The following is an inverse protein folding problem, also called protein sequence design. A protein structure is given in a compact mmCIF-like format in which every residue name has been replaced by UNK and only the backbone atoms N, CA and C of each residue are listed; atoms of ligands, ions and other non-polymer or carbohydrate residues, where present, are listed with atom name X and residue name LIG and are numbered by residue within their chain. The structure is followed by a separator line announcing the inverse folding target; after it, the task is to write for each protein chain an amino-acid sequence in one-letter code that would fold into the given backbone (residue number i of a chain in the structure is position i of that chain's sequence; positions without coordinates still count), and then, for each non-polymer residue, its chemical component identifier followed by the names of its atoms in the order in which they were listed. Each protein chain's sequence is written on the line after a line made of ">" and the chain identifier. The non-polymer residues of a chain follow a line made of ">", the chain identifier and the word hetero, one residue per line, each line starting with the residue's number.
data_IF_379477219099
#
_entry.id   IF_379477219099
#
_cell.length_a   1.000
_cell.length_b   1.000
_cell.length_c   1.000
_cell.angle_alpha   90.00
_cell.angle_beta   90.00
_cell.angle_gamma   90.00
#
_symmetry.space_group_name_H-M   'P 1'
#
loop_
_entity.id
_entity.type
_entity.pdbx_description
1 polymer ?
#
# COMPACT_ATOMS: atom_id res chain seq x y z
N UNK A 1 -11.12 12.23 -18.88
CA UNK A 1 -10.90 11.96 -17.37
C UNK A 1 -9.78 11.73 -17.21
N UNK A 2 -8.56 12.48 -16.60
CA UNK A 2 -7.57 11.93 -15.73
C UNK A 2 -7.80 11.07 -14.63
N UNK A 3 -7.37 9.39 -14.79
CA UNK A 3 -7.77 9.30 -13.77
C UNK A 3 -6.70 9.24 -12.69
N UNK A 4 -5.58 9.24 -12.80
CA UNK A 4 -4.34 9.44 -12.13
C UNK A 4 -4.73 10.81 -10.73
N UNK A 5 -5.27 11.73 -11.66
CA UNK A 5 -5.24 13.34 -11.43
C UNK A 5 -6.69 12.62 -10.42
N UNK A 6 -7.76 11.99 -10.83
CA UNK A 6 -8.81 12.17 -9.75
C UNK A 6 -8.56 11.07 -8.66
N UNK A 7 -7.52 10.02 -8.51
CA UNK A 7 -7.24 9.29 -7.76
C UNK A 7 -6.54 10.32 -6.70
N UNK A 8 -5.76 10.96 -7.30
CA UNK A 8 -4.75 12.17 -6.37
C UNK A 8 -5.39 12.78 -5.41
N UNK A 9 -7.01 13.34 -6.11
CA UNK A 9 -7.79 13.93 -5.47
C UNK A 9 -8.58 13.70 -4.23
N UNK A 10 -8.97 12.15 -4.26
CA UNK A 10 -9.77 11.28 -3.50
C UNK A 10 -8.27 11.07 -2.54
N UNK A 11 -7.37 10.80 -2.73
CA UNK A 11 -5.93 10.62 -1.26
C UNK A 11 -6.32 11.97 -0.59
N UNK A 12 -6.69 13.12 -1.25
CA UNK A 12 -6.09 14.47 -0.64
C UNK A 12 -7.54 14.36 0.70
N UNK A 13 -8.57 14.34 0.17
CA UNK A 13 -9.92 14.57 0.83
C UNK A 13 -9.63 13.15 1.72
N UNK A 14 -9.22 12.15 1.62
CA UNK A 14 -8.68 11.41 3.19
C UNK A 14 -7.70 12.13 3.65
N UNK A 15 -7.03 13.26 3.50
CA UNK A 15 -5.84 13.79 4.49
C UNK A 15 -4.58 13.50 4.37
N UNK A 16 -4.37 12.86 3.45
CA UNK A 16 -3.26 12.90 2.66
C UNK A 16 -2.21 14.01 1.63
N UNK A 17 -1.43 14.45 1.92
CA UNK A 17 -0.56 15.72 1.65
C UNK A 17 -0.06 15.06 0.61
N UNK A 18 0.00 15.33 -0.75
CA UNK A 18 0.20 14.73 -2.33
C UNK A 18 0.65 15.79 -2.96
N UNK A 19 1.77 15.81 -3.17
CA UNK A 19 2.24 16.75 -4.09
C UNK A 19 3.25 16.20 -5.71
N UNK A 20 2.93 16.81 -6.58
CA UNK A 20 3.48 16.18 -7.53
C UNK A 20 4.61 16.34 -8.14
N UNK A 21 5.98 15.53 -8.59
CA UNK A 21 6.95 15.82 -8.87
C UNK A 21 7.37 15.62 -10.59
N UNK A 22 6.73 14.63 -10.78
CA UNK A 22 6.91 14.24 -12.40
C UNK A 22 5.52 13.71 -12.89
N UNK A 23 5.58 14.11 -14.16
CA UNK A 23 4.34 13.40 -14.90
C UNK A 23 4.04 11.88 -14.29
N UNK A 24 2.77 11.48 -13.93
CA UNK A 24 2.50 10.05 -13.38
C UNK A 24 3.58 9.84 -11.93
N UNK A 25 3.72 10.66 -11.33
CA UNK A 25 4.59 10.86 -10.31
C UNK A 25 4.39 11.76 -9.20
N UNK A 26 4.00 11.61 -7.79
CA UNK A 26 3.60 12.12 -6.90
C UNK A 26 4.43 11.62 -5.66
N UNK A 27 4.91 12.39 -4.49
CA UNK A 27 5.32 12.37 -3.11
C UNK A 27 4.46 12.54 -2.38
N UNK A 28 3.77 11.37 -1.20
CA UNK A 28 3.29 11.19 -0.18
C UNK A 28 4.02 12.12 1.00
N UNK A 29 3.84 13.18 1.60
CA UNK A 29 4.58 14.22 2.55
C UNK A 29 3.45 13.76 4.08
N UNK A 30 2.90 13.78 3.86
CA UNK A 30 1.92 13.76 5.49
C UNK A 30 0.04 12.94 5.06
N UNK A 31 -0.24 12.85 6.07
CA UNK A 31 -1.25 12.21 6.12
C UNK A 31 -1.72 13.02 7.86
N UNK A 32 -3.30 13.43 7.46
CA UNK A 32 -3.78 14.02 8.55
C UNK A 32 -3.17 15.17 9.53
N UNK A 33 -2.37 15.92 9.07
CA UNK A 33 -1.27 16.96 9.27
C UNK A 33 -0.34 16.24 9.95
N UNK A 34 0.11 14.93 9.75
CA UNK A 34 1.39 14.17 10.44
C UNK A 34 2.19 14.08 9.42
N UNK A 35 3.43 14.31 9.58
CA UNK A 35 4.81 14.16 8.26
C UNK A 35 5.13 13.05 7.95
N UNK A 36 5.31 12.00 7.03
CA UNK A 36 5.18 10.71 6.92
C UNK A 36 6.74 10.82 6.65
N UNK A 37 7.33 10.03 7.76
CA UNK A 37 8.96 10.24 7.53
C UNK A 37 9.79 9.87 6.06
N UNK A 38 9.04 8.97 5.62
CA UNK A 38 9.76 8.45 4.21
C UNK A 38 9.53 9.01 2.81
N UNK A 39 8.16 9.89 3.04
CA UNK A 39 7.81 10.72 1.88
C UNK A 39 7.53 9.40 0.99
N UNK A 40 6.57 8.80 0.94
CA UNK A 40 6.89 7.76 0.09
C UNK A 40 6.62 7.99 -1.64
N UNK A 41 7.06 7.86 -2.82
CA UNK A 41 6.52 8.29 -4.22
C UNK A 41 5.40 7.16 -4.61
N UNK A 42 4.31 8.02 -4.74
CA UNK A 42 3.08 7.57 -5.49
C UNK A 42 3.39 7.70 -6.82
N UNK A 43 3.33 6.91 -7.63
CA UNK A 43 3.91 6.24 -9.04
C UNK A 43 2.41 6.00 -10.08
N UNK A 44 2.23 6.36 -10.62
CA UNK A 44 0.54 6.47 -11.10
C UNK A 44 0.56 7.09 -12.83
N UNK A 45 1.66 6.88 -13.61
CA UNK A 45 1.76 6.88 -14.93
C UNK A 45 0.03 6.86 -15.75
N UNK A 46 -0.46 7.51 -16.45
CA UNK A 46 -2.38 7.86 -16.90
C UNK A 46 -1.96 5.91 -17.54
N UNK A 47 -1.36 5.93 -18.63
CA UNK A 47 -1.70 4.95 -19.95
C UNK A 47 -1.52 3.94 -18.95
N UNK A 48 -0.42 3.62 -17.98
CA UNK A 48 -0.70 1.82 -17.15
C UNK A 48 -1.31 1.98 -15.95
N UNK A 49 -2.04 3.16 -15.46
CA UNK A 49 -3.28 3.23 -14.20
C UNK A 49 -4.38 2.50 -15.42
N UNK A 50 -4.98 2.98 -16.47
CA UNK A 50 -6.17 3.28 -17.39
C UNK A 50 -6.26 1.64 -17.36
N UNK A 51 -4.87 0.90 -17.61
CA UNK A 51 -4.85 -0.59 -18.40
C UNK A 51 -5.23 -1.42 -16.65
N UNK A 52 -4.54 -1.05 -15.71
CA UNK A 52 -4.37 -1.90 -14.93
C UNK A 52 -5.95 -1.79 -13.92
N UNK A 53 -7.01 -0.58 -14.07
CA UNK A 53 -8.03 -0.33 -13.51
C UNK A 53 -9.01 -1.55 -14.12
N UNK A 54 -8.80 -1.13 -15.90
CA UNK A 54 -9.48 -2.19 -16.87
C UNK A 54 -8.90 -3.77 -16.46
N UNK A 55 -7.77 -4.36 -15.58
CA UNK A 55 -7.47 -5.05 -15.49
C UNK A 55 -7.92 -5.89 -14.55
N UNK A 56 -8.18 -5.33 -13.52
CA UNK A 56 -9.04 -5.09 -12.35
C UNK A 56 -10.99 -5.30 -12.01
N UNK A 57 -11.08 -4.72 -13.37
CA UNK A 57 -12.95 -4.74 -13.19
C UNK A 57 -13.47 -6.06 -13.21
N UNK A 58 -12.95 -7.04 -13.05
CA UNK A 58 -13.68 -8.38 -12.89
C UNK A 58 -13.44 -8.65 -10.85
N UNK A 59 -12.07 -8.36 -10.79
CA UNK A 59 -11.76 -8.60 -9.31
C UNK A 59 -12.41 -7.44 -8.45
N UNK A 60 -12.40 -6.49 -9.38
CA UNK A 60 -13.44 -5.14 -8.13
C UNK A 60 -15.02 -5.76 -7.96
N UNK A 61 -15.73 -6.44 -9.43
CA UNK A 61 -16.97 -6.45 -9.18
C UNK A 61 -16.96 -7.67 -8.78
N UNK A 62 -16.55 -8.49 -8.11
CA UNK A 62 -16.81 -9.71 -7.48
C UNK A 62 -16.89 -9.15 -5.89
N UNK A 63 -15.99 -8.30 -5.69
CA UNK A 63 -15.88 -7.61 -4.52
C UNK A 63 -16.51 -6.38 -4.44
N UNK A 64 -17.63 -6.79 -5.27
CA UNK A 64 -18.82 -5.04 -5.48
C UNK A 64 -18.68 -4.43 -5.31
N UNK A 65 -16.90 -3.90 -5.43
CA UNK A 65 -16.20 -2.32 -5.77
C UNK A 65 -15.94 -2.03 -6.69
N UNK A 66 -16.02 -0.49 -7.08
CA UNK A 66 -15.30 -0.26 -7.84
C UNK A 66 -13.54 -0.17 -7.84
N UNK A 67 -13.30 -0.69 -9.44
CA UNK A 67 -12.06 -0.75 -8.99
C UNK A 67 -11.06 0.27 -8.51
N UNK A 68 -11.42 1.71 -8.34
CA UNK A 68 -10.66 3.45 -7.79
C UNK A 68 -10.79 3.00 -6.51
N UNK A 69 -11.45 2.42 -6.06
CA UNK A 69 -11.91 2.16 -4.54
C UNK A 69 -11.03 1.26 -3.84
N UNK A 70 -10.44 0.52 -4.54
CA UNK A 70 -9.59 -1.05 -4.60
C UNK A 70 -8.48 -0.19 -4.16
N UNK A 71 -8.29 0.20 -5.53
CA UNK A 71 -6.79 1.08 -5.21
C UNK A 71 -6.81 1.68 -4.31
N UNK A 72 -7.73 2.97 -3.80
CA UNK A 72 -7.15 3.30 -2.80
C UNK A 72 -7.69 2.82 -1.91
N UNK A 73 -8.00 1.43 -1.36
CA UNK A 73 -7.85 0.76 -0.43
C UNK A 73 -5.96 0.83 -0.32
N UNK A 74 -5.87 0.10 -1.35
CA UNK A 74 -4.42 -0.61 -1.25
C UNK A 74 -3.57 0.75 -0.95
N UNK A 75 -3.71 1.58 -1.92
CA UNK A 75 -2.77 2.73 -1.26
C UNK A 75 -3.05 3.22 -0.03
N UNK A 76 -3.87 2.93 0.95
CA UNK A 76 -4.03 3.50 2.28
C UNK A 76 -3.48 2.15 2.77
N UNK A 77 -3.69 1.17 2.91
CA UNK A 77 -3.23 0.13 3.38
C UNK A 77 -1.31 0.08 3.38
N UNK A 78 -0.88 0.38 2.43
CA UNK A 78 0.37 0.77 2.16
C UNK A 78 0.71 1.64 3.32
N UNK A 79 0.47 2.88 2.58
CA UNK A 79 0.81 4.21 3.56
C UNK A 79 0.34 4.08 4.80
N UNK A 80 -0.30 3.78 5.33
CA UNK A 80 -0.57 3.43 7.01
C UNK A 80 -0.20 2.12 7.70
N UNK A 81 0.38 1.26 7.23
CA UNK A 81 0.68 -0.49 7.25
C UNK A 81 1.88 0.13 8.50
N UNK A 82 2.26 0.16 9.47
CA UNK A 82 3.24 0.51 10.48
C UNK A 82 3.68 -0.60 11.23
N UNK A 83 5.23 -0.84 11.49
CA UNK A 83 5.89 -1.94 11.89
C UNK A 83 6.11 -1.64 13.42
N UNK A 84 6.68 -3.13 14.05
CA UNK A 84 6.07 -2.89 15.32
C UNK A 84 7.00 -1.70 16.11
N UNK A 85 7.73 -1.43 15.71
CA UNK A 85 8.50 -0.04 15.88
C UNK A 85 7.61 1.44 15.85
N UNK A 86 6.48 1.36 15.26
CA UNK A 86 5.45 2.41 15.00
C UNK A 86 5.41 3.11 13.71
N UNK A 87 7.04 2.42 12.55
CA UNK A 87 7.48 3.01 11.43
C UNK A 87 6.81 2.50 10.03
N UNK A 88 6.13 3.53 8.99
CA UNK A 88 6.01 2.59 8.07
C UNK A 88 7.19 2.78 7.08
N UNK A 89 7.04 2.04 6.51
CA UNK A 89 8.40 1.58 5.74
C UNK A 89 8.22 1.83 3.79
N UNK A 90 7.55 1.95 3.85
CA UNK A 90 6.82 2.32 2.42
C UNK A 90 7.57 3.04 1.55
N UNK A 91 8.64 3.13 0.62
CA UNK A 91 8.89 4.43 -0.15
C UNK A 91 8.53 4.78 -1.40
N UNK A 92 8.00 3.52 -1.58
CA UNK A 92 7.29 3.84 -3.28
C UNK A 92 6.46 2.85 -3.54
N UNK A 93 5.17 2.92 -4.20
CA UNK A 93 3.96 2.47 -4.43
C UNK A 93 3.41 2.53 -5.80
N UNK A 94 2.39 1.97 -6.26
CA UNK A 94 1.65 2.23 -7.29
C UNK A 94 1.88 1.36 -8.64
N UNK A 95 1.52 1.72 -9.93
CA UNK A 95 1.58 0.88 -10.80
C UNK A 95 2.85 0.70 -11.82
N UNK A 96 3.11 -0.10 -12.28
CA UNK A 96 3.95 -0.07 -13.51
C UNK A 96 4.04 -1.17 -14.63
N UNK A 97 4.92 -1.24 -15.37
CA UNK A 97 4.68 -2.40 -16.63
C UNK A 97 5.55 -3.55 -15.97
N UNK A 98 5.10 -4.55 -15.72
CA UNK A 98 6.01 -5.77 -15.26
C UNK A 98 6.97 -5.93 -16.88
N UNK A 99 8.01 -6.93 -16.51
CA UNK A 99 9.40 -7.77 -17.32
C UNK A 99 7.98 -8.20 -18.96
N UNK A 100 6.96 -8.46 -18.78
CA UNK A 100 6.28 -8.93 -20.30
C UNK A 100 5.19 -7.45 -20.60
N UNK A 101 5.42 -7.07 -19.53
CA UNK A 101 4.94 -5.07 -20.65
C UNK A 101 3.36 -5.15 -19.96
N UNK A 102 2.74 -6.14 -18.63
CA UNK A 102 1.81 -5.99 -18.09
C UNK A 102 1.65 -5.07 -17.29
N UNK A 103 0.51 -4.41 -17.08
CA UNK A 103 0.57 -3.28 -15.98
C UNK A 103 0.47 -4.34 -14.40
N UNK A 104 0.89 -4.19 -13.39
CA UNK A 104 0.92 -4.36 -12.73
C UNK A 104 1.07 -3.59 -11.30
N UNK A 105 0.59 -4.08 -10.26
CA UNK A 105 1.36 -3.15 -8.17
C UNK A 105 2.41 -3.53 -8.25
N UNK A 106 2.82 -2.52 -7.68
CA UNK A 106 4.14 -2.58 -6.90
C UNK A 106 4.55 -1.92 -5.78
N UNK A 107 5.27 -2.50 -4.98
CA UNK A 107 5.42 -1.98 -3.51
C UNK A 107 6.85 -1.77 -3.38
N UNK A 108 7.49 -1.35 -2.73
CA UNK A 108 9.17 -0.58 -2.69
C UNK A 108 9.08 -0.78 -0.83
N UNK A 109 9.99 -1.25 0.23
CA UNK A 109 9.79 -0.64 1.36
C UNK A 109 11.68 -1.25 1.74
N UNK A 110 12.17 -0.13 2.58
CA UNK A 110 12.94 -0.31 3.52
C UNK A 110 13.30 -1.68 3.82
N UNK A 111 14.53 -2.22 3.80
CA UNK A 111 15.43 -3.53 3.88
C UNK A 111 14.88 -3.57 5.61
N UNK A 112 13.91 -4.55 6.55
CA UNK A 112 13.53 -4.94 7.47
C UNK A 112 15.20 -5.24 8.08
N UNK A 113 15.64 -4.22 9.20
CA UNK A 113 16.92 -4.64 9.83
C UNK A 113 16.35 -6.71 10.50
N UNK A 114 17.75 -7.07 10.40
CA UNK A 114 17.32 -8.46 10.76
C UNK A 114 16.60 -8.30 12.68
N UNK A 115 16.02 -9.54 12.44
CA UNK A 115 15.20 -9.57 13.47
C UNK A 115 16.41 -10.15 14.91
N UNK A 116 17.01 -8.89 15.82
CA UNK A 116 17.70 -9.47 16.81
C UNK A 116 16.92 -10.60 17.20
N UNK A 117 18.11 -11.47 17.51
CA UNK A 117 17.32 -12.65 17.91
C UNK A 117 16.75 -12.78 19.13
N UNK A 118 15.64 -12.69 19.20
CA UNK A 118 14.88 -12.81 20.30
C UNK A 118 15.21 -14.06 21.35
N UNK A 119 15.88 -13.94 22.53
CA UNK A 119 16.01 -14.94 22.98
C UNK A 119 14.36 -16.01 23.48
N UNK A 120 14.82 -17.45 23.46
CA UNK A 120 13.93 -17.88 22.43
C UNK A 120 12.50 -18.18 23.41
N UNK A 121 11.52 -17.10 22.80
CA UNK A 121 10.17 -18.05 23.25
C UNK A 121 9.94 -19.05 22.50
N UNK A 122 10.11 -20.30 23.44
CA UNK A 122 9.92 -22.06 23.48
C UNK A 122 8.13 -21.64 23.23
N UNK A 123 7.15 -21.97 22.26
CA UNK A 123 5.88 -22.52 22.53
C UNK A 123 5.92 -24.10 23.26
N UNK A 124 5.72 -23.56 24.34
CA UNK A 124 5.42 -24.90 25.37
C UNK A 124 3.86 -24.98 24.72
N UNK A 125 3.32 -25.68 23.94
CA UNK A 125 2.25 -26.15 23.55
C UNK A 125 1.79 -27.22 24.72
N UNK A 126 1.34 -27.36 26.34
CA UNK A 126 0.77 -27.82 27.00
C UNK A 126 -0.61 -27.96 26.78
N UNK A 127 -0.73 -29.33 26.33
CA UNK A 127 -2.45 -29.72 26.14
C UNK A 127 -3.30 -29.15 27.35
N UNK A 128 -4.59 -29.06 27.63
CA UNK A 128 -5.29 -28.92 28.24
C UNK A 128 -5.50 -29.98 29.53
N UNK A 129 -5.37 -29.93 30.78
CA UNK A 129 -5.67 -31.31 31.44
C UNK A 129 -6.72 -31.84 31.17
N UNK A 130 -7.26 -32.69 30.79
CA UNK A 130 -8.61 -33.37 31.11
C UNK A 130 -8.66 -33.87 32.05
N UNK A 131 -9.51 -33.15 32.63
CA UNK A 131 -9.33 -33.69 34.10
C UNK A 131 -10.52 -35.05 34.27
N UNK A 132 -9.70 -36.09 35.12
CA UNK A 132 -10.41 -37.24 35.59
C UNK A 132 -11.66 -37.02 35.89
N UNK A 133 -12.66 -38.09 36.01
CA UNK A 133 -13.58 -38.57 37.40
C UNK A 133 -12.76 -39.61 37.96
#
# INVERSE_FOLDING_TARGET
>A
MNVAAGLVARLRRLGYTVAGTAPGVHEVTAHAGRPLHRRPRLVLPEDVLAEYIAALRHDAAEAGLAPLDLIETHIQEELDSIDPEGRNRTTALGVRRDHAGRPEWFVTQDPRPPPDAAPGFRWDAAPPDAGAP
#
